data_IF_043635804242
#
_entry.id   IF_043635804242
#
_cell.length_a   1.000
_cell.length_b   1.000
_cell.length_c   1.000
_cell.angle_alpha   90.00
_cell.angle_beta   90.00
_cell.angle_gamma   90.00
#
_symmetry.space_group_name_H-M   'P 1'
#
loop_
_entity.id
_entity.type
_entity.pdbx_description
1 polymer ?
#
# COMPACT_ATOMS: atom_id res chain seq x y z
N UNK A 1 65.08 33.51 5.93
CA UNK A 1 64.74 35.11 7.25
C UNK A 1 62.82 34.76 6.69
N UNK A 2 62.25 35.09 7.36
CA UNK A 2 60.73 35.30 7.73
C UNK A 2 59.79 33.93 7.41
N UNK A 3 59.08 33.88 8.40
CA UNK A 3 57.31 33.13 9.14
C UNK A 3 56.29 33.53 7.62
N UNK A 4 55.58 32.81 7.26
CA UNK A 4 54.35 33.28 8.04
C UNK A 4 52.93 32.15 7.89
N UNK A 5 52.43 31.75 8.80
CA UNK A 5 51.06 30.94 8.83
C UNK A 5 50.20 31.06 7.43
N UNK A 6 49.54 29.78 7.52
CA UNK A 6 47.94 29.40 7.25
C UNK A 6 47.81 28.69 7.77
N UNK A 7 46.60 28.58 8.95
CA UNK A 7 46.01 27.55 9.68
C UNK A 7 44.74 27.43 8.50
N UNK A 8 44.32 26.44 8.15
CA UNK A 8 43.51 26.42 7.28
C UNK A 8 42.34 25.08 7.79
N UNK A 9 41.22 25.15 8.54
CA UNK A 9 40.50 24.29 8.67
C UNK A 9 39.68 23.39 7.81
N UNK A 10 39.65 22.59 7.15
CA UNK A 10 38.44 21.43 6.51
C UNK A 10 37.91 20.20 6.86
N UNK A 11 37.85 20.35 8.49
CA UNK A 11 36.82 19.37 8.71
C UNK A 11 35.45 19.67 8.64
N UNK A 12 34.76 18.60 7.84
CA UNK A 12 33.30 19.22 7.47
C UNK A 12 32.39 18.79 6.18
N UNK A 13 33.11 17.54 5.25
CA UNK A 13 31.97 16.95 4.68
C UNK A 13 32.19 15.54 4.72
N UNK A 14 31.61 15.41 5.99
CA UNK A 14 31.22 13.67 6.35
C UNK A 14 29.69 13.69 5.73
N UNK A 15 29.54 12.51 5.05
CA UNK A 15 28.47 11.88 4.70
C UNK A 15 27.16 12.43 5.04
N UNK A 16 26.24 13.18 4.04
CA UNK A 16 25.04 13.29 4.42
C UNK A 16 24.39 13.04 2.99
N UNK A 17 24.88 12.24 2.24
CA UNK A 17 24.64 11.74 1.31
C UNK A 17 23.10 10.41 1.03
N UNK A 18 23.39 9.70 2.23
CA UNK A 18 22.68 8.37 1.88
C UNK A 18 21.81 7.92 2.93
N UNK A 19 20.70 8.66 3.37
CA UNK A 19 19.66 8.83 3.79
C UNK A 19 18.17 9.76 3.59
N UNK A 20 17.56 9.47 2.30
CA UNK A 20 16.45 9.91 1.96
C UNK A 20 16.15 8.64 1.67
N UNK A 21 14.88 8.07 2.68
CA UNK A 21 14.24 6.69 1.54
C UNK A 21 13.25 8.03 0.95
N UNK A 22 13.22 8.02 -0.24
CA UNK A 22 11.95 8.78 -0.79
C UNK A 22 11.49 7.32 -0.95
N UNK A 23 10.62 6.72 -0.45
CA UNK A 23 9.46 6.12 -0.06
C UNK A 23 8.81 7.14 0.43
N UNK A 24 8.70 8.39 -0.33
CA UNK A 24 7.03 8.92 -0.69
C UNK A 24 5.91 8.07 -0.98
N UNK A 25 5.51 7.21 0.28
CA UNK A 25 4.53 6.90 0.73
C UNK A 25 3.36 7.72 0.14
N UNK A 26 3.12 7.81 -1.09
CA UNK A 26 2.05 8.69 -1.61
C UNK A 26 1.04 7.39 -1.50
N UNK A 27 0.22 8.06 -0.50
CA UNK A 27 -1.19 6.88 -0.53
C UNK A 27 -1.64 5.71 -1.18
N UNK A 28 -0.84 4.84 -1.31
CA UNK A 28 -1.05 3.25 -2.05
C UNK A 28 -2.57 3.60 -2.92
N UNK A 29 -3.61 3.98 -1.98
CA UNK A 29 -4.78 4.11 -2.72
C UNK A 29 -6.01 3.79 -1.00
N UNK A 30 -7.18 3.96 -1.65
CA UNK A 30 -7.97 3.05 -0.86
C UNK A 30 -8.46 2.21 -1.62
N UNK A 31 -9.01 0.38 -0.96
CA UNK A 31 -10.11 -0.10 -0.91
C UNK A 31 -11.50 0.12 -0.79
N UNK A 32 -12.41 0.79 -0.70
CA UNK A 32 -13.71 0.69 -0.46
C UNK A 32 -14.99 -0.76 -0.90
N UNK A 33 -15.37 -1.10 0.61
CA UNK A 33 -16.50 -2.30 0.12
C UNK A 33 -17.35 -2.08 0.91
N UNK A 34 -18.15 -3.17 0.58
CA UNK A 34 -19.62 -3.14 0.93
C UNK A 34 -19.91 -4.34 1.88
N UNK A 35 -19.98 -4.41 2.81
CA UNK A 35 -20.17 -5.83 3.38
C UNK A 35 -21.33 -6.51 3.58
N UNK A 36 -21.92 -7.90 3.91
CA UNK A 36 -23.05 -8.44 3.70
C UNK A 36 -24.36 -7.62 4.43
N UNK A 37 -23.72 -6.93 5.25
CA UNK A 37 -24.79 -5.99 6.42
C UNK A 37 -25.33 -4.64 5.62
N UNK A 38 -24.42 -4.68 4.38
CA UNK A 38 -24.83 -3.16 3.83
C UNK A 38 -24.15 -1.63 4.24
N UNK A 39 -23.35 -2.30 5.00
CA UNK A 39 -21.91 -1.45 5.76
C UNK A 39 -20.94 -0.81 4.70
N UNK A 40 -20.32 0.34 4.51
CA UNK A 40 -19.62 0.87 3.60
C UNK A 40 -18.18 0.98 4.90
N UNK A 41 -16.85 0.25 4.20
CA UNK A 41 -16.15 0.19 5.15
C UNK A 41 -14.62 0.60 4.26
N UNK A 42 -13.83 0.74 4.58
CA UNK A 42 -12.56 1.75 3.78
C UNK A 42 -11.26 0.83 4.21
N UNK A 43 -10.70 0.74 3.51
CA UNK A 43 -8.99 -0.04 4.06
C UNK A 43 -8.24 1.52 3.50
N UNK A 44 -7.66 2.38 4.10
CA UNK A 44 -7.00 2.90 3.84
C UNK A 44 -5.48 2.73 3.49
N UNK A 45 -4.23 2.87 2.71
CA UNK A 45 -3.50 1.98 2.44
C UNK A 45 -3.14 0.86 2.90
N UNK A 46 -4.16 -0.09 2.02
CA UNK A 46 -3.63 -1.44 2.73
C UNK A 46 -2.60 -2.00 1.55
N UNK A 47 -1.87 -2.70 2.67
CA UNK A 47 -0.12 -3.79 2.52
C UNK A 47 -0.70 -4.44 1.49
N UNK A 48 0.23 -3.60 0.34
CA UNK A 48 0.46 -4.56 -0.60
C UNK A 48 1.28 -5.76 -0.41
N UNK A 49 1.22 -6.72 -1.09
CA UNK A 49 1.76 -8.08 -0.83
C UNK A 49 1.05 -9.60 0.07
N UNK A 50 0.36 -8.21 0.71
CA UNK A 50 -0.59 -9.46 2.12
C UNK A 50 -1.62 -9.71 1.92
N UNK A 51 -1.73 -10.96 2.66
CA UNK A 51 -3.70 -11.36 2.10
C UNK A 51 -4.10 -10.39 3.44
N UNK A 52 -5.42 -9.78 2.82
CA UNK A 52 -6.53 -9.12 4.11
C UNK A 52 -7.65 -9.98 4.78
N UNK A 53 -7.73 -10.71 5.50
CA UNK A 53 -9.21 -11.11 5.64
C UNK A 53 -10.17 -10.05 6.11
N UNK A 54 -10.86 -10.29 5.47
CA UNK A 54 -12.44 -9.39 5.89
C UNK A 54 -13.10 -10.02 7.30
N UNK A 55 -13.92 -8.70 8.08
CA UNK A 55 -14.03 -9.21 9.30
C UNK A 55 -15.33 -9.86 8.96
N UNK A 56 -16.27 -9.27 7.78
CA UNK A 56 -17.60 -9.68 7.06
C UNK A 56 -17.06 -9.64 5.68
N UNK A 57 -18.18 -11.04 4.94
CA UNK A 57 -17.27 -10.73 3.82
C UNK A 57 -18.39 -9.84 2.82
N UNK A 58 -17.49 -9.36 1.66
CA UNK A 58 -18.00 -7.88 0.86
C UNK A 58 -18.57 -8.27 -0.40
N UNK A 59 -19.68 -7.67 -0.54
CA UNK A 59 -20.29 -7.97 -2.07
C UNK A 59 -20.39 -6.93 -2.67
N UNK A 60 -19.55 -5.75 -2.99
CA UNK A 60 -19.42 -5.02 -3.85
C UNK A 60 -17.78 -4.23 -3.26
N UNK A 61 -16.85 -4.52 -3.85
CA UNK A 61 -16.05 -3.64 -3.63
C UNK A 61 -15.08 -2.55 -4.59
N UNK A 62 -14.85 -1.73 -4.65
CA UNK A 62 -14.11 -0.84 -5.11
C UNK A 62 -12.59 -0.61 -4.56
N UNK A 63 -11.56 -0.85 -5.75
CA UNK A 63 -10.43 -0.47 -5.89
C UNK A 63 -10.01 0.91 -6.01
N UNK A 64 -9.86 1.70 -5.44
CA UNK A 64 -9.20 3.09 -5.45
C UNK A 64 -7.62 3.08 -5.34
N UNK A 65 -6.56 1.77 -5.24
CA UNK A 65 -5.74 2.04 -5.37
C UNK A 65 -5.33 2.11 -6.38
N UNK A 66 -3.71 2.35 -6.74
CA UNK A 66 -2.77 2.73 -7.72
C UNK A 66 -2.19 1.00 -8.30
N UNK A 67 -2.76 -0.37 -7.89
CA UNK A 67 -2.54 -1.42 -7.99
C UNK A 67 -3.55 -2.42 -8.48
N UNK A 68 -3.39 -3.56 -8.77
CA UNK A 68 -4.17 -4.56 -9.17
C UNK A 68 -4.15 -4.74 -7.79
N UNK A 69 -5.95 -5.46 -7.81
CA UNK A 69 -6.44 -5.97 -6.38
C UNK A 69 -6.79 -7.77 -6.67
N UNK A 70 -6.90 -8.71 -5.73
CA UNK A 70 -7.59 -9.77 -6.26
C UNK A 70 -8.60 -10.02 -4.73
N UNK A 71 -9.74 -10.88 -4.73
CA UNK A 71 -10.75 -10.82 -4.11
C UNK A 71 -11.30 -12.41 -4.09
N UNK A 72 -11.40 -13.17 -3.05
CA UNK A 72 -11.25 -14.27 -2.83
C UNK A 72 -12.69 -14.75 -2.09
N UNK A 73 -12.99 -16.25 -2.19
CA UNK A 73 -14.31 -16.40 -1.83
C UNK A 73 -14.18 -17.11 -0.61
N UNK A 74 -12.70 -17.12 0.21
CA UNK A 74 -12.53 -17.77 1.12
C UNK A 74 -11.55 -16.86 2.17
N UNK A 75 -11.31 -16.80 3.28
CA UNK A 75 -10.23 -16.58 3.68
C UNK A 75 -8.90 -16.73 3.48
N UNK A 76 -8.45 -16.14 4.12
CA UNK A 76 -6.39 -16.21 3.71
C UNK A 76 -6.17 -16.38 2.27
N UNK A 77 -7.10 -15.67 1.19
CA UNK A 77 -6.62 -15.51 0.03
C UNK A 77 -6.66 -17.11 -1.16
N UNK A 78 -7.79 -17.35 -0.45
CA UNK A 78 -7.94 -19.17 -0.67
C UNK A 78 -9.46 -19.15 -1.55
N UNK A 79 -9.06 -20.08 -2.68
CA UNK A 79 -10.82 -20.31 -3.28
C UNK A 79 -10.39 -19.83 -4.83
N UNK A 80 -12.16 -19.47 -5.16
CA UNK A 80 -12.52 -18.89 -6.26
C UNK A 80 -11.62 -17.15 -6.19
N UNK A 81 -10.73 -16.80 -7.21
CA UNK A 81 -10.24 -15.88 -7.39
C UNK A 81 -11.22 -14.66 -8.64
N UNK A 82 -11.58 -14.02 -7.97
CA UNK A 82 -11.60 -12.58 -9.00
C UNK A 82 -10.70 -11.29 -8.60
N UNK A 83 -9.90 -11.02 -10.01
CA UNK A 83 -9.14 -9.79 -9.98
C UNK A 83 -10.14 -8.71 -10.26
N UNK A 84 -9.61 -7.43 -9.61
CA UNK A 84 -9.83 -6.15 -9.64
C UNK A 84 -9.18 -5.21 -9.32
N UNK A 85 -8.80 -5.00 -10.96
CA UNK A 85 -8.10 -3.91 -11.12
C UNK A 85 -7.98 -2.70 -10.72
N UNK A 86 -6.96 -1.77 -10.70
CA UNK A 86 -7.42 -0.55 -10.48
C UNK A 86 -8.11 0.37 -10.84
N UNK A 87 -8.95 1.49 -9.88
CA UNK A 87 -9.68 2.30 -10.36
C UNK A 87 -11.02 0.95 -11.06
N UNK A 88 -11.28 0.18 -10.41
CA UNK A 88 -12.76 -0.87 -11.04
C UNK A 88 -13.07 -1.12 -9.71
N UNK A 89 -14.32 -1.12 -10.08
CA UNK A 89 -15.54 -2.03 -8.72
C UNK A 89 -16.41 -3.48 -9.63
N UNK A 90 -15.81 -4.09 -8.64
CA UNK A 90 -16.89 -5.63 -8.47
C UNK A 90 -18.09 -5.16 -7.64
N UNK A 91 -19.00 -6.84 -8.75
CA UNK A 91 -20.33 -6.61 -6.99
C UNK A 91 -20.55 -8.36 -7.26
N UNK A 92 -21.14 -8.62 -6.65
CA UNK A 92 -21.54 -10.36 -6.95
C UNK A 92 -21.04 -11.24 -5.89
N UNK A 93 -20.32 -10.71 -5.02
CA UNK A 93 -19.06 -11.69 -3.91
C UNK A 93 -20.47 -12.52 -3.17
N UNK A 94 -19.93 -12.85 -2.39
CA UNK A 94 -19.30 -12.76 -1.11
C UNK A 94 -17.57 -13.12 -0.85
N UNK A 95 -17.06 -12.39 -1.08
CA UNK A 95 -15.55 -11.90 -1.02
C UNK A 95 -15.40 -11.88 0.68
N UNK A 96 -13.96 -12.73 1.22
CA UNK A 96 -13.89 -12.85 2.63
C UNK A 96 -12.56 -12.71 3.16
N UNK A 97 -11.31 -12.78 1.48
CA UNK A 97 -10.44 -11.82 1.93
C UNK A 97 -9.73 -11.03 0.37
N UNK A 98 -9.16 -9.93 0.87
CA UNK A 98 -8.01 -9.20 -0.33
C UNK A 98 -6.86 -9.44 -0.35
N UNK A 99 -6.62 -9.95 -1.50
CA UNK A 99 -4.83 -9.50 -1.79
C UNK A 99 -4.61 -8.14 -2.86
N UNK A 100 -3.77 -7.56 -2.49
CA UNK A 100 -3.30 -6.45 -3.25
C UNK A 100 -1.75 -6.79 -4.46
N UNK A 101 -1.74 -6.95 -5.14
CA UNK A 101 -0.46 -6.92 -6.02
C UNK A 101 0.63 -5.61 -5.43
N UNK A 102 1.92 -6.40 -5.90
CA UNK A 102 3.00 -5.59 -5.26
C UNK A 102 3.42 -4.54 -6.31
#
# INVERSE_FOLDING_TARGET
MRIRTTLGTLTGALLLLVAVPTSAHAADGAVEYVDDQGANQTLMDPESGNCINLAMPAKKLSNFTNKDAAVYTEADCNGDQTNVNYSRTVTGGPWYSIYLDT
#
